data_IF_892771498926
#
_entry.id   IF_892771498926
#
_cell.length_a   1.000
_cell.length_b   1.000
_cell.length_c   1.000
_cell.angle_alpha   90.00
_cell.angle_beta   90.00
_cell.angle_gamma   90.00
#
_symmetry.space_group_name_H-M   'P 1'
#
loop_
_entity.id
_entity.type
_entity.pdbx_description
1 polymer ?
#
# COMPACT_ATOMS: atom_id res chain seq x y z
N UNK A 1 -6.52 7.81 4.28
CA UNK A 1 -7.30 6.84 4.79
C UNK A 1 -8.06 6.77 5.76
N UNK A 2 -9.04 7.92 5.90
CA UNK A 2 -10.01 7.81 7.39
C UNK A 2 -11.30 7.01 7.06
N UNK A 3 -11.36 6.42 5.42
CA UNK A 3 -12.58 5.81 5.38
C UNK A 3 -12.63 4.26 6.22
N UNK A 4 -11.31 3.76 6.48
CA UNK A 4 -10.75 2.32 7.53
C UNK A 4 -11.87 3.14 8.65
N UNK A 5 -12.66 3.53 9.14
CA UNK A 5 -13.52 3.72 10.38
C UNK A 5 -14.63 3.53 9.91
N UNK A 6 -15.20 3.18 8.64
CA UNK A 6 -16.53 2.71 8.23
C UNK A 6 -15.77 0.67 8.49
N UNK A 7 -15.08 0.36 8.08
CA UNK A 7 -14.94 -0.81 8.54
C UNK A 7 -14.90 -1.40 10.11
N UNK A 8 -14.38 -0.41 10.93
CA UNK A 8 -14.27 -0.21 12.26
C UNK A 8 -15.84 -0.94 12.67
N UNK A 9 -16.49 0.24 11.91
CA UNK A 9 -18.17 -0.07 12.21
C UNK A 9 -18.83 -0.94 11.87
N UNK A 10 -18.34 -1.60 11.09
CA UNK A 10 -19.33 -2.70 10.17
C UNK A 10 -18.42 -4.28 10.82
N UNK A 11 -17.30 -4.00 11.60
CA UNK A 11 -16.36 -5.16 11.86
C UNK A 11 -15.56 -6.09 11.04
N UNK A 12 -15.58 -5.41 9.74
CA UNK A 12 -15.12 -6.20 8.73
C UNK A 12 -13.76 -6.21 8.38
N UNK A 13 -12.66 -7.07 8.14
CA UNK A 13 -11.36 -7.18 7.67
C UNK A 13 -11.19 -6.08 6.92
N UNK A 14 -10.21 -6.04 6.45
CA UNK A 14 -10.02 -4.57 5.29
C UNK A 14 -9.03 -5.14 4.00
N UNK A 15 -9.73 -5.27 2.88
CA UNK A 15 -8.56 -5.49 1.97
C UNK A 15 -8.73 -4.07 0.91
N UNK A 16 -7.57 -3.56 0.66
CA UNK A 16 -6.80 -2.18 -0.08
C UNK A 16 -6.82 -2.64 -0.89
N UNK A 17 -7.23 -1.82 -2.25
CA UNK A 17 -6.94 -1.64 -3.55
C UNK A 17 -5.66 -0.14 -4.01
N UNK A 18 -4.65 -0.49 -4.43
CA UNK A 18 -3.61 0.13 -4.66
C UNK A 18 -3.50 0.28 -6.12
N UNK A 19 -3.91 1.28 -6.88
CA UNK A 19 -3.66 1.41 -8.51
C UNK A 19 -1.86 1.49 -8.84
N UNK A 20 -1.22 1.37 -8.15
CA UNK A 20 0.53 1.40 -8.61
C UNK A 20 0.78 0.32 -7.99
N UNK A 21 1.78 0.37 -7.97
CA UNK A 21 3.14 -0.27 -7.76
C UNK A 21 3.03 -0.28 -5.67
N UNK A 22 3.07 -1.24 -4.88
CA UNK A 22 3.43 -1.38 -3.72
C UNK A 22 4.66 0.10 -3.74
N UNK A 23 4.38 1.49 -2.67
CA UNK A 23 5.43 2.25 -2.16
C UNK A 23 5.76 2.27 -0.83
N UNK A 24 6.49 2.79 -0.21
CA UNK A 24 6.59 3.10 0.64
C UNK A 24 5.25 3.21 2.05
N UNK A 25 4.56 3.56 2.06
CA UNK A 25 3.18 4.41 2.03
C UNK A 25 2.96 2.57 2.50
N UNK A 26 2.76 2.22 1.07
CA UNK A 26 1.69 0.71 1.11
C UNK A 26 2.27 -0.11 2.20
N UNK A 27 3.94 -0.56 1.71
CA UNK A 27 4.68 -0.93 2.50
C UNK A 27 4.84 -1.22 3.92
N UNK A 28 5.05 0.16 4.64
CA UNK A 28 4.74 0.23 6.33
C UNK A 28 3.61 0.01 6.70
N UNK A 29 2.42 0.08 6.21
CA UNK A 29 0.95 -0.85 6.47
C UNK A 29 1.35 -2.31 6.89
N UNK A 30 1.44 -2.98 5.54
CA UNK A 30 1.56 -4.39 5.38
C UNK A 30 3.33 -5.02 6.11
N UNK A 31 4.12 -4.31 6.80
CA UNK A 31 4.98 -4.89 7.45
C UNK A 31 5.96 -5.03 6.26
N UNK A 32 5.89 -4.80 4.51
CA UNK A 32 6.92 -5.00 3.88
C UNK A 32 8.21 -4.45 4.07
N UNK A 33 9.24 -4.96 3.40
CA UNK A 33 10.37 -4.53 3.60
C UNK A 33 10.93 -3.71 2.55
N UNK A 34 11.49 -2.36 3.05
CA UNK A 34 12.26 -1.91 1.92
C UNK A 34 13.52 -1.81 1.65
N UNK A 35 13.47 -2.08 -0.05
CA UNK A 35 14.48 -2.07 -0.77
C UNK A 35 15.16 -1.42 -1.15
N UNK A 36 15.73 -0.24 -0.52
CA UNK A 36 16.47 1.44 -0.73
C UNK A 36 17.91 1.05 -1.70
N UNK A 37 18.04 -0.01 -1.83
CA UNK A 37 19.55 -0.23 -2.62
C UNK A 37 19.52 -0.16 -3.88
N UNK A 38 18.31 -0.93 -4.18
CA UNK A 38 18.17 -1.25 -5.98
C UNK A 38 16.99 -0.92 -6.47
N UNK A 39 15.79 -0.81 -5.43
CA UNK A 39 14.49 0.10 -5.77
C UNK A 39 14.54 1.13 -5.77
N UNK A 40 14.52 2.06 -7.06
CA UNK A 40 14.19 3.62 -6.97
C UNK A 40 12.87 3.94 -6.32
N UNK A 41 12.92 4.85 -5.67
CA UNK A 41 11.99 5.38 -4.92
C UNK A 41 11.13 6.27 -5.85
N UNK A 42 9.79 6.43 -6.16
CA UNK A 42 9.20 6.76 -7.15
C UNK A 42 9.14 8.15 -7.39
N UNK A 43 10.26 8.98 -6.18
CA UNK A 43 10.24 10.50 -6.66
C UNK A 43 11.43 11.17 -6.72
N UNK A 44 12.52 9.90 -6.93
CA UNK A 44 13.96 10.28 -7.36
C UNK A 44 14.24 10.26 -8.74
N UNK A 45 12.78 9.55 -9.87
CA UNK A 45 12.78 9.30 -10.97
C UNK A 45 14.82 8.52 -11.86
N UNK A 46 15.05 7.82 -11.25
CA UNK A 46 16.17 7.33 -11.15
C UNK A 46 16.03 5.99 -11.87
N UNK A 47 16.49 5.33 -12.93
CA UNK A 47 16.02 3.97 -14.42
C UNK A 47 17.37 3.13 -13.57
N UNK A 48 16.40 2.22 -13.30
CA UNK A 48 17.80 0.79 -13.53
C UNK A 48 18.70 0.66 -14.71
N UNK A 49 19.61 0.19 -14.13
CA UNK A 49 20.34 -0.03 -12.85
C UNK A 49 20.70 0.84 -11.92
N UNK A 50 20.68 1.07 -10.40
CA UNK A 50 21.19 2.41 -9.95
C UNK A 50 22.98 1.96 -9.41
N UNK A 51 23.69 2.89 -9.82
CA UNK A 51 24.88 3.44 -9.47
C UNK A 51 25.43 3.68 -7.65
N UNK A 52 26.67 4.01 -7.61
CA UNK A 52 27.01 4.19 -6.34
C UNK A 52 25.86 5.57 -5.84
N UNK A 53 26.13 6.65 -6.01
CA UNK A 53 25.77 8.09 -5.98
C UNK A 53 23.81 8.09 -6.26
N UNK A 54 23.70 7.36 -6.94
CA UNK A 54 21.90 7.04 -7.68
C UNK A 54 21.56 6.25 -6.63
N UNK A 55 22.21 5.52 -5.54
CA UNK A 55 21.73 5.41 -4.11
C UNK A 55 21.74 5.95 -3.25
N UNK A 56 22.36 6.33 -3.26
CA UNK A 56 23.09 7.68 -1.85
C UNK A 56 21.74 8.65 -2.26
N UNK A 57 21.60 8.89 -3.14
CA UNK A 57 20.41 10.11 -3.64
C UNK A 57 19.11 9.18 -3.64
N UNK A 58 18.79 7.91 -3.60
CA UNK A 58 17.62 7.13 -3.22
C UNK A 58 17.89 7.24 -1.68
N UNK A 59 18.57 6.69 -0.79
CA UNK A 59 18.83 6.60 0.86
C UNK A 59 18.12 8.18 0.88
N UNK A 60 18.84 9.36 0.60
CA UNK A 60 18.16 10.27 1.13
C UNK A 60 17.01 10.83 0.87
N UNK A 61 16.74 10.43 -0.01
CA UNK A 61 15.08 11.18 -0.44
C UNK A 61 14.03 9.76 0.70
N UNK A 62 14.81 8.52 0.51
CA UNK A 62 13.66 8.00 1.46
C UNK A 62 13.56 8.13 2.79
N UNK A 63 14.81 8.76 3.67
CA UNK A 63 15.18 9.23 4.87
C UNK A 63 14.04 10.71 4.55
N UNK A 64 14.45 11.16 3.99
CA UNK A 64 12.86 12.96 3.76
C UNK A 64 11.96 12.37 3.90
N UNK A 65 11.42 11.48 3.15
CA UNK A 65 10.41 11.06 3.47
C UNK A 65 9.46 10.44 5.10
N UNK A 66 10.68 9.70 5.08
CA UNK A 66 10.35 9.13 6.74
C UNK A 66 10.09 10.35 7.82
N UNK A 67 10.92 11.13 7.42
CA UNK A 67 10.83 12.07 8.70
C UNK A 67 10.14 13.61 8.28
N UNK A 68 9.46 13.55 6.88
CA UNK A 68 9.13 14.24 6.90
C UNK A 68 7.48 14.31 6.27
N UNK A 69 7.48 13.35 5.13
CA UNK A 69 6.07 13.83 4.82
C UNK A 69 5.32 12.71 5.15
N UNK A 70 5.66 11.03 5.48
CA UNK A 70 4.61 10.29 5.91
C UNK A 70 4.27 10.34 7.35
N UNK A 71 5.12 11.02 8.28
CA UNK A 71 4.40 11.56 9.46
C UNK A 71 3.87 12.65 9.12
N UNK A 72 3.59 13.72 8.47
CA UNK A 72 2.73 14.98 8.29
C UNK A 72 1.52 14.53 7.54
N UNK A 73 1.59 13.36 6.46
CA UNK A 73 0.39 12.25 6.14
C UNK A 73 -0.37 11.78 6.96
N UNK A 74 -0.02 11.12 7.64
CA UNK A 74 -0.32 10.46 8.98
C UNK A 74 -0.87 11.21 9.95
N UNK A 75 -0.48 12.19 10.40
CA UNK A 75 -0.92 13.10 11.13
C UNK A 75 -2.40 14.06 10.50
N UNK A 76 -2.69 13.92 9.67
CA UNK A 76 -3.42 14.92 8.94
C UNK A 76 -4.39 13.68 8.58
N UNK A 77 -4.27 12.28 8.08
CA UNK A 77 -5.18 10.91 7.82
C UNK A 77 -5.90 11.09 9.49
N UNK A 78 -5.14 10.63 10.28
CA UNK A 78 -5.20 10.74 11.62
C UNK A 78 -6.52 11.47 12.65
N UNK A 79 -6.26 12.85 11.92
CA UNK A 79 -6.96 14.00 12.36
C UNK A 79 -8.52 13.87 11.76
N UNK A 80 -8.79 13.60 10.33
CA UNK A 80 -9.48 13.58 9.82
C UNK A 80 -10.37 11.75 10.39
N UNK A 81 -9.56 10.58 10.58
CA UNK A 81 -10.22 9.78 10.89
C UNK A 81 -10.94 10.28 12.51
N UNK A 82 -9.75 10.38 13.57
CA UNK A 82 -10.60 10.66 14.86
C UNK A 82 -12.19 11.82 14.79
N UNK A 83 -11.86 12.89 13.71
CA UNK A 83 -13.05 13.95 13.39
C UNK A 83 -14.54 13.04 13.69
N UNK A 84 -14.35 11.88 12.36
CA UNK A 84 -15.43 11.27 11.48
C UNK A 84 -15.70 9.90 12.80
N UNK A 85 -14.95 9.27 13.49
CA UNK A 85 -14.77 7.94 14.13
C UNK A 85 -13.96 8.28 15.33
N UNK A 86 -14.80 9.34 16.84
CA UNK A 86 -14.36 9.53 17.92
C UNK A 86 -13.83 8.04 18.57
N UNK A 87 -12.90 8.03 19.18
CA UNK A 87 -12.10 7.15 20.38
C UNK A 87 -12.87 6.26 21.30
N UNK A 88 -13.80 7.06 21.49
CA UNK A 88 -15.13 6.41 22.62
C UNK A 88 -15.65 5.40 21.60
N UNK A 89 -16.08 5.27 20.51
CA UNK A 89 -16.86 4.16 20.05
C UNK A 89 -15.97 3.25 19.25
N UNK A 90 -15.05 3.77 18.39
CA UNK A 90 -13.89 3.49 17.43
C UNK A 90 -12.62 3.26 18.07
N UNK A 91 -11.75 2.08 17.63
CA UNK A 91 -10.80 2.02 17.37
C UNK A 91 -9.60 3.06 16.73
N UNK A 92 -8.57 2.87 17.56
CA UNK A 92 -7.56 4.06 16.93
C UNK A 92 -6.49 3.84 15.38
N UNK A 93 -6.85 5.12 14.62
CA UNK A 93 -6.46 5.08 13.28
C UNK A 93 -5.03 3.81 13.53
N UNK A 94 -4.14 3.79 14.67
CA UNK A 94 -3.24 2.59 14.45
C UNK A 94 -3.65 1.80 14.92
N UNK A 95 -4.43 1.19 15.26
CA UNK A 95 -5.21 -0.35 15.28
C UNK A 95 -5.52 -0.45 14.09
N UNK A 96 -6.61 0.73 13.34
CA UNK A 96 -7.06 0.12 12.34
C UNK A 96 -6.25 0.05 11.09
N UNK A 97 -5.02 0.71 10.98
CA UNK A 97 -4.09 -0.14 10.35
C UNK A 97 -3.43 -1.00 10.11
N UNK A 98 -3.08 -1.72 11.60
CA UNK A 98 -2.90 -2.67 11.68
C UNK A 98 -4.14 -4.23 11.38
N UNK A 99 -5.59 -3.45 10.94
CA UNK A 99 -6.58 -4.47 10.49
C UNK A 99 -6.69 -4.39 8.80
N UNK A 100 -4.83 -4.06 8.51
CA UNK A 100 -5.64 -4.11 6.64
C UNK A 100 -4.64 -5.47 6.25
N UNK A 101 -5.38 -6.31 6.30
CA UNK A 101 -4.85 -7.73 5.68
C UNK A 101 -4.14 -8.15 4.75
N UNK A 102 -4.56 -7.47 3.51
CA UNK A 102 -4.50 -7.79 2.02
C UNK A 102 -4.42 -6.14 1.73
N UNK A 103 -3.58 -6.16 0.61
CA UNK A 103 -3.21 -4.86 -0.37
C UNK A 103 -3.02 -5.72 -1.65
N UNK A 104 -4.18 -5.10 -2.56
CA UNK A 104 -3.90 -5.35 -4.09
C UNK A 104 -3.68 -4.53 -4.91
N UNK A 105 -2.82 -4.73 -5.49
CA UNK A 105 -2.06 -3.72 -6.15
C UNK A 105 -2.15 -4.03 -7.91
N UNK A 106 -2.29 -2.73 -8.50
CA UNK A 106 -2.04 -2.60 -9.74
C UNK A 106 -0.90 -2.57 -10.51
N UNK A 107 -0.28 -3.25 -9.97
CA UNK A 107 1.21 -4.13 -10.98
C UNK A 107 1.46 -5.45 -10.96
N UNK A 108 2.46 -5.60 -11.81
CA UNK A 108 2.63 -7.11 -12.33
C UNK A 108 4.50 -7.14 -12.08
N UNK A 109 4.96 -8.32 -11.77
CA UNK A 109 6.40 -8.69 -11.38
C UNK A 109 6.86 -8.77 -12.73
N UNK A 110 6.59 -8.65 -13.99
CA UNK A 110 7.33 -8.88 -14.99
C UNK A 110 7.39 -6.68 -15.23
N UNK A 111 6.41 -5.65 -14.91
CA UNK A 111 6.44 -4.53 -15.41
C UNK A 111 7.56 -3.78 -14.85
N UNK A 112 8.66 -4.13 -14.10
CA UNK A 112 9.84 -3.73 -13.18
C UNK A 112 10.81 -4.55 -12.63
N UNK A 113 11.56 -3.21 -11.44
CA UNK A 113 12.40 -3.92 -10.74
C UNK A 113 11.72 -5.44 -9.74
N UNK A 114 12.35 -6.19 -9.64
CA UNK A 114 12.43 -7.30 -8.55
C UNK A 114 12.39 -6.64 -7.45
N UNK A 115 11.64 -7.51 -6.48
CA UNK A 115 11.52 -6.63 -5.05
C UNK A 115 10.38 -7.68 -4.65
N UNK A 116 11.12 -8.27 -3.06
CA UNK A 116 10.05 -8.82 -2.53
C UNK A 116 9.07 -8.24 -1.76
N UNK A 117 7.81 -9.43 -1.82
CA UNK A 117 6.21 -8.39 -1.59
C UNK A 117 6.78 -9.98 -0.34
N UNK A 118 6.06 -9.27 0.74
CA UNK A 118 4.99 -10.11 1.91
C UNK A 118 4.07 -10.59 1.28
N UNK A 119 3.11 -11.80 1.80
CA UNK A 119 2.18 -12.78 0.68
C UNK A 119 0.83 -11.77 1.40
N UNK A 120 1.03 -10.55 2.16
CA UNK A 120 0.04 -9.77 2.15
C UNK A 120 -0.49 -8.87 0.60
N UNK A 121 0.46 -8.72 0.28
CA UNK A 121 0.92 -7.81 -1.25
C UNK A 121 0.57 -8.89 -2.29
N UNK A 122 -0.49 -8.53 -2.91
CA UNK A 122 -0.62 -9.64 -4.24
C UNK A 122 -1.07 -8.23 -4.93
N UNK A 123 0.01 -9.00 -6.36
CA UNK A 123 -0.19 -8.01 -7.59
C UNK A 123 -0.92 -8.64 -8.42
N UNK A 124 -2.23 -7.69 -8.92
CA UNK A 124 -3.21 -7.93 -9.63
C UNK A 124 -2.92 -7.05 -10.97
N UNK A 125 -1.97 -6.82 -11.37
CA UNK A 125 -1.72 -5.94 -12.39
C UNK A 125 -2.02 -7.01 -13.70
N UNK A 126 -2.55 -6.40 -15.02
CA UNK A 126 -2.53 -7.39 -16.03
C UNK A 126 -4.03 -8.11 -16.52
N UNK A 127 -4.94 -8.08 -15.25
CA UNK A 127 -6.47 -8.75 -15.15
C UNK A 127 -6.70 -7.98 -16.50
N UNK A 128 -7.29 -8.81 -17.46
CA UNK A 128 -7.94 -8.26 -18.48
C UNK A 128 -9.19 -8.98 -18.46
N UNK A 129 -10.80 -8.31 -18.61
CA UNK A 129 -12.01 -9.28 -18.57
C UNK A 129 -11.90 -9.53 -19.88
N UNK A 130 -12.48 -11.14 -20.22
CA UNK A 130 -12.42 -11.55 -21.44
C UNK A 130 -13.63 -11.45 -21.90
N UNK A 131 -13.15 -11.30 -23.11
CA UNK A 131 -14.20 -10.71 -24.23
C UNK A 131 -15.02 -11.44 -24.33
N UNK A 132 -15.38 -12.85 -23.86
CA UNK A 132 -16.37 -13.71 -23.84
C UNK A 132 -16.28 -14.23 -22.12
N UNK A 133 -16.94 -13.79 -21.54
CA UNK A 133 -17.52 -14.24 -20.23
C UNK A 133 -17.53 -15.42 -19.60
N UNK A 134 -17.10 -16.08 -19.04
CA UNK A 134 -17.65 -18.13 -18.68
C UNK A 134 -18.89 -17.86 -17.85
N UNK A 135 -19.27 -18.53 -18.14
CA UNK A 135 -21.21 -18.67 -17.95
C UNK A 135 -21.25 -18.52 -16.25
N UNK A 136 -21.69 -18.05 -15.53
CA UNK A 136 -21.96 -18.45 -14.15
C UNK A 136 -22.08 -19.48 -13.71
N UNK A 137 -21.28 -19.71 -12.62
CA UNK A 137 -21.58 -21.48 -11.55
C UNK A 137 -22.66 -21.66 -11.11
N UNK A 138 -23.46 -22.48 -11.74
CA UNK A 138 -24.44 -23.40 -11.40
C UNK A 138 -24.97 -23.35 -9.65
N UNK A 139 -25.53 -22.53 -8.98
CA UNK A 139 -25.68 -21.94 -7.78
C UNK A 139 -26.03 -23.61 -6.80
N UNK A 140 -25.09 -24.52 -6.63
CA UNK A 140 -25.54 -25.38 -5.74
C UNK A 140 -26.41 -25.37 -4.60
N UNK A 141 -27.67 -25.26 -4.63
CA UNK A 141 -27.95 -25.38 -3.45
C UNK A 141 -28.50 -26.68 -2.68
#
# INVERSE_FOLDING_TARGET
MFQIGVAAHFKCPIVMSFMQRPMRLVNTIVGNPLEVTYVPEVFVGNVQPLGFFDRVKNFLMVLAMDISFLPYVDYKTEHLYNYNFPSEKYPTYSEMLKNISLVLTCSHLSEGVIRPNVPAIVEVGGIQVKSKPDPLPKVSR
#
